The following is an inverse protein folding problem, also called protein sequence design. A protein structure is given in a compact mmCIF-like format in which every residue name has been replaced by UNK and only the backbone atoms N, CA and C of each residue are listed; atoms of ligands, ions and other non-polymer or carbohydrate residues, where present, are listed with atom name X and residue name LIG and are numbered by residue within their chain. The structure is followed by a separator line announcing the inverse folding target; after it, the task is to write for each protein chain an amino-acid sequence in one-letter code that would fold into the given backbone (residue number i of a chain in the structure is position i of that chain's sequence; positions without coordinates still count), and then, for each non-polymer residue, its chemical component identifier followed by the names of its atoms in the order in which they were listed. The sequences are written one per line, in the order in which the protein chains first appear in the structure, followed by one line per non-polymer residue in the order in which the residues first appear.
data_IF_241856973636
#
_entry.id   IF_241856973636
#
_cell.length_a   1.000
_cell.length_b   1.000
_cell.length_c   1.000
_cell.angle_alpha   90.00
_cell.angle_beta   90.00
_cell.angle_gamma   90.00
#
_symmetry.space_group_name_H-M   'P 1'
#
loop_
_entity.id
_entity.type
_entity.pdbx_description
1 polymer ?
#
# COMPACT_ATOMS: atom_id res chain seq x y z
N UNK A 1 -46.00 -38.58 -36.16
CA UNK A 1 -47.19 -37.99 -35.70
C UNK A 1 -47.33 -38.27 -33.91
N UNK A 2 -46.19 -36.91 -33.15
CA UNK A 2 -46.71 -37.11 -31.51
C UNK A 2 -47.89 -36.59 -31.20
N UNK A 3 -48.58 -37.63 -31.04
CA UNK A 3 -50.07 -37.47 -30.16
C UNK A 3 -49.93 -36.38 -28.76
N UNK A 4 -50.40 -35.14 -28.88
CA UNK A 4 -50.12 -34.10 -27.58
C UNK A 4 -50.73 -34.88 -26.51
N UNK A 5 -51.46 -36.05 -26.41
CA UNK A 5 -51.86 -36.03 -25.35
C UNK A 5 -51.07 -36.95 -24.19
N UNK A 6 -49.71 -37.55 -24.95
CA UNK A 6 -48.89 -38.11 -24.38
C UNK A 6 -47.65 -37.29 -23.42
N UNK A 7 -47.65 -36.36 -23.13
CA UNK A 7 -47.17 -35.42 -23.01
C UNK A 7 -47.59 -35.58 -20.98
N UNK A 8 -45.67 -35.90 -20.37
CA UNK A 8 -45.80 -36.07 -19.13
C UNK A 8 -46.39 -35.04 -18.25
N UNK A 9 -46.56 -34.97 -16.68
CA UNK A 9 -47.24 -34.18 -15.91
C UNK A 9 -46.35 -33.26 -16.12
N UNK A 10 -44.71 -33.15 -16.33
CA UNK A 10 -43.71 -32.43 -16.33
C UNK A 10 -43.66 -31.15 -17.23
N UNK A 11 -43.65 -31.88 -18.43
CA UNK A 11 -44.27 -31.09 -20.15
C UNK A 11 -45.55 -30.68 -19.81
N UNK A 12 -47.09 -31.09 -19.39
CA UNK A 12 -47.77 -30.18 -19.25
C UNK A 12 -47.64 -29.10 -18.08
N UNK A 13 -46.73 -28.95 -17.19
CA UNK A 13 -46.67 -27.72 -16.65
C UNK A 13 -45.49 -26.55 -17.32
N UNK A 14 -44.74 -27.17 -18.06
CA UNK A 14 -44.13 -25.96 -18.69
C UNK A 14 -44.98 -25.68 -20.15
N UNK A 15 -46.24 -26.32 -20.52
CA UNK A 15 -47.25 -25.88 -21.71
C UNK A 15 -48.36 -25.19 -20.72
N UNK A 16 -48.33 -24.97 -19.80
CA UNK A 16 -49.37 -24.10 -18.86
C UNK A 16 -48.91 -22.54 -19.05
N UNK A 17 -49.59 -21.96 -19.77
CA UNK A 17 -49.53 -20.49 -19.80
C UNK A 17 -49.51 -19.61 -18.39
N UNK A 18 -50.42 -19.66 -17.41
CA UNK A 18 -50.76 -19.73 -16.43
C UNK A 18 -49.71 -19.63 -15.34
N UNK A 19 -49.09 -20.91 -15.30
CA UNK A 19 -48.29 -21.27 -14.51
C UNK A 19 -46.67 -20.92 -14.96
N UNK A 20 -46.44 -20.81 -16.37
CA UNK A 20 -45.19 -20.08 -16.96
C UNK A 20 -45.08 -18.49 -16.84
N UNK A 21 -46.77 -17.69 -17.05
CA UNK A 21 -46.52 -16.11 -16.65
C UNK A 21 -46.40 -15.89 -15.19
N UNK A 22 -47.02 -16.64 -14.52
CA UNK A 22 -46.74 -16.78 -12.59
C UNK A 22 -45.17 -16.75 -12.44
N UNK A 23 -44.66 -17.60 -13.16
CA UNK A 23 -43.33 -18.05 -12.62
C UNK A 23 -42.29 -17.16 -13.16
N UNK A 24 -42.72 -16.43 -14.82
CA UNK A 24 -41.57 -16.11 -14.79
C UNK A 24 -42.29 -14.59 -14.25
N UNK A 25 -43.11 -13.98 -13.88
CA UNK A 25 -43.49 -12.44 -13.05
C UNK A 25 -42.92 -12.84 -11.71
N UNK A 26 -43.29 -13.72 -11.24
CA UNK A 26 -42.46 -14.06 -9.46
C UNK A 26 -40.92 -13.79 -9.56
N UNK A 27 -39.89 -14.68 -10.79
CA UNK A 27 -38.79 -15.03 -10.89
C UNK A 27 -37.99 -13.18 -11.34
N UNK A 28 -39.07 -12.58 -12.25
CA UNK A 28 -37.98 -11.18 -12.55
C UNK A 28 -38.34 -9.89 -11.48
N UNK A 29 -39.34 -10.40 -10.48
CA UNK A 29 -39.43 -9.78 -9.46
C UNK A 29 -38.95 -9.92 -8.08
N UNK A 30 -38.61 -11.36 -7.66
CA UNK A 30 -37.53 -11.52 -7.52
C UNK A 30 -35.82 -11.29 -7.60
N UNK A 31 -35.66 -11.53 -8.89
CA UNK A 31 -34.58 -10.52 -9.36
C UNK A 31 -33.93 -9.28 -9.22
N UNK A 32 -35.58 -8.37 -9.68
CA UNK A 32 -35.39 -7.21 -9.04
C UNK A 32 -35.30 -6.70 -7.91
N UNK A 33 -35.97 -7.31 -6.98
CA UNK A 33 -36.13 -6.82 -5.67
C UNK A 33 -34.33 -7.61 -4.98
N UNK A 34 -34.14 -8.56 -5.61
CA UNK A 34 -32.45 -8.37 -4.97
C UNK A 34 -31.98 -8.01 -5.69
N UNK A 35 -31.82 -7.22 -6.57
CA UNK A 35 -31.06 -6.18 -7.22
C UNK A 35 -31.08 -4.68 -6.61
N UNK A 36 -32.29 -4.17 -6.40
CA UNK A 36 -32.65 -3.38 -5.15
C UNK A 36 -32.23 -3.19 -3.87
N UNK A 37 -32.60 -4.33 -3.26
CA UNK A 37 -32.11 -4.45 -1.98
C UNK A 37 -30.43 -4.49 -2.17
N UNK A 38 -29.52 -5.41 -3.12
CA UNK A 38 -28.18 -5.15 -3.09
C UNK A 38 -27.83 -4.24 -3.05
N UNK A 39 -28.59 -3.17 -4.10
CA UNK A 39 -28.17 -1.43 -4.12
C UNK A 39 -28.32 -0.59 -2.78
N UNK A 40 -29.68 -0.83 -2.10
CA UNK A 40 -29.76 -0.61 -0.69
C UNK A 40 -28.89 -1.20 0.39
N UNK A 41 -28.22 -1.93 0.07
CA UNK A 41 -27.18 -2.47 1.62
C UNK A 41 -26.57 -1.44 1.87
N UNK A 42 -26.50 -0.91 2.90
CA UNK A 42 -25.63 0.01 3.49
C UNK A 42 -24.56 -1.06 3.86
N UNK A 43 -23.32 -0.38 3.61
CA UNK A 43 -22.15 -1.35 4.05
C UNK A 43 -21.41 -1.07 5.68
N UNK A 44 -21.38 -1.66 6.42
CA UNK A 44 -20.78 -2.13 7.74
C UNK A 44 -20.24 -0.36 8.27
N UNK A 45 -19.63 0.26 7.91
CA UNK A 45 -19.24 1.54 7.77
C UNK A 45 -20.11 2.94 7.22
N UNK A 46 -21.17 2.79 6.85
CA UNK A 46 -21.97 3.67 6.83
C UNK A 46 -21.90 4.49 5.68
N UNK A 47 -20.48 3.98 5.23
CA UNK A 47 -19.88 4.56 3.74
C UNK A 47 -20.78 4.40 2.43
N UNK A 48 -20.65 4.51 1.85
CA UNK A 48 -20.57 3.98 0.13
C UNK A 48 -19.49 3.67 -0.47
N UNK A 49 -18.61 2.68 -0.60
CA UNK A 49 -17.83 2.40 -1.06
C UNK A 49 -17.48 3.17 -2.35
N UNK A 50 -16.12 3.49 -2.91
CA UNK A 50 -15.54 4.02 -3.93
C UNK A 50 -15.07 2.57 -5.11
N UNK A 51 -16.19 2.89 -5.65
CA UNK A 51 -15.39 1.01 -6.91
C UNK A 51 -15.10 2.17 -8.34
N UNK A 52 -13.73 1.71 -8.15
CA UNK A 52 -12.98 2.36 -9.40
C UNK A 52 -13.49 1.63 -10.55
N UNK A 53 -14.24 2.47 -11.42
CA UNK A 53 -14.38 1.80 -13.33
C UNK A 53 -13.43 1.51 -13.39
N UNK A 54 -13.28 0.31 -14.16
CA UNK A 54 -12.30 -0.43 -14.57
C UNK A 54 -12.64 -0.82 -15.67
N UNK A 55 -12.07 -0.27 -17.52
CA UNK A 55 -12.15 -0.48 -18.27
C UNK A 55 -10.95 -1.72 -18.84
N UNK A 56 -11.66 -2.80 -19.01
CA UNK A 56 -10.95 -4.28 -19.12
C UNK A 56 -10.21 -4.57 -20.40
N UNK A 57 -9.94 -3.60 -21.32
CA UNK A 57 -9.21 -3.35 -22.56
C UNK A 57 -8.03 -2.40 -21.86
N UNK A 58 -8.20 -1.44 -21.18
CA UNK A 58 -6.80 -0.63 -20.35
C UNK A 58 -7.28 -0.76 -19.13
N UNK A 59 -6.76 -1.45 -18.01
CA UNK A 59 -7.16 -1.90 -16.66
C UNK A 59 -6.23 -0.68 -15.83
N UNK A 60 -5.03 -0.39 -16.74
CA UNK A 60 -4.02 0.81 -15.86
C UNK A 60 -4.42 2.48 -16.48
N UNK A 61 -5.36 2.31 -17.33
CA UNK A 61 -5.50 3.96 -17.32
C UNK A 61 -6.16 4.63 -16.07
N UNK A 62 -5.41 6.10 -16.08
CA UNK A 62 -5.03 6.70 -14.93
C UNK A 62 -6.87 7.29 -14.86
N UNK A 63 -6.85 7.24 -13.28
CA UNK A 63 -8.15 7.27 -12.45
C UNK A 63 -8.30 8.80 -11.53
N UNK A 64 -9.25 9.39 -12.04
CA UNK A 64 -9.51 10.64 -10.70
C UNK A 64 -9.26 10.15 -9.17
N UNK A 65 -8.31 11.28 -8.05
CA UNK A 65 -8.18 10.82 -6.94
C UNK A 65 -9.60 11.11 -6.26
N UNK A 66 -9.60 10.23 -4.65
CA UNK A 66 -10.88 10.64 -4.04
C UNK A 66 -10.86 11.84 -3.80
N UNK A 67 -9.79 12.63 -3.34
CA UNK A 67 -9.80 13.91 -2.78
C UNK A 67 -8.95 14.96 -4.07
N UNK A 68 -8.53 15.77 -3.53
CA UNK A 68 -7.34 16.68 -3.51
C UNK A 68 -6.21 16.89 -2.20
N UNK A 69 -5.23 16.91 -2.78
CA UNK A 69 -4.12 16.64 -1.34
C UNK A 69 -3.12 17.68 -1.81
N UNK A 70 -1.64 17.79 -0.84
CA UNK A 70 -0.42 18.79 -1.23
C UNK A 70 0.04 18.07 -1.76
N UNK A 71 0.15 16.57 -1.45
CA UNK A 71 1.44 16.08 -1.72
C UNK A 71 0.72 15.35 -3.27
N UNK A 72 1.62 15.55 -4.16
CA UNK A 72 1.79 14.99 -6.14
C UNK A 72 2.46 13.60 -6.10
N UNK A 73 3.40 13.45 -5.21
CA UNK A 73 4.02 12.08 -5.37
C UNK A 73 4.61 11.05 -4.02
N UNK A 74 4.63 10.87 -4.05
CA UNK A 74 4.70 9.86 -2.48
C UNK A 74 5.61 9.07 -3.51
N UNK A 75 7.06 8.48 -2.22
CA UNK A 75 7.88 7.92 -2.58
C UNK A 75 7.99 7.06 -0.96
N UNK A 76 7.98 5.33 -0.89
CA UNK A 76 7.85 4.84 -0.02
C UNK A 76 9.07 4.17 0.14
N UNK A 77 9.86 3.71 0.90
CA UNK A 77 10.90 3.03 1.16
C UNK A 77 10.67 2.21 2.12
N UNK A 78 10.71 1.11 1.49
CA UNK A 78 11.26 0.19 3.19
C UNK A 78 12.41 -1.02 2.93
N UNK A 79 13.22 -0.70 4.10
CA UNK A 79 13.98 -1.57 4.19
C UNK A 79 14.00 -2.84 4.69
N UNK A 80 13.65 -4.07 4.05
CA UNK A 80 13.45 -5.44 5.06
C UNK A 80 14.61 -5.61 5.88
N UNK A 81 14.18 -6.53 6.94
CA UNK A 81 15.41 -6.32 7.90
C UNK A 81 15.67 -5.25 8.76
N UNK A 82 15.19 -3.78 8.70
CA UNK A 82 14.94 -2.79 9.52
C UNK A 82 16.42 -1.85 9.06
N UNK A 83 16.98 -1.11 9.40
CA UNK A 83 17.70 0.08 9.98
C UNK A 83 17.44 -0.38 11.15
N UNK A 84 18.31 -0.18 12.33
CA UNK A 84 18.46 -0.44 13.51
C UNK A 84 18.09 1.30 13.55
N UNK A 85 16.77 1.49 14.51
CA UNK A 85 16.71 3.08 14.82
C UNK A 85 17.38 3.57 16.18
N UNK A 86 17.72 3.06 17.06
CA UNK A 86 18.28 3.04 18.38
C UNK A 86 19.57 3.49 17.95
N UNK A 87 20.24 2.70 16.49
CA UNK A 87 21.52 3.37 15.92
C UNK A 87 21.37 4.52 15.15
N UNK A 88 20.66 4.94 14.55
CA UNK A 88 20.45 6.02 14.02
C UNK A 88 20.03 7.29 14.33
N UNK A 89 18.10 7.14 14.45
CA UNK A 89 17.71 8.06 14.49
C UNK A 89 16.78 8.47 16.43
N UNK A 90 16.77 7.15 16.82
CA UNK A 90 16.39 7.41 18.06
C UNK A 90 17.35 7.20 19.34
N UNK A 91 18.18 8.07 19.66
CA UNK A 91 18.71 7.99 21.29
C UNK A 91 18.18 7.93 21.86
N UNK A 92 18.57 6.71 23.10
CA UNK A 92 17.88 6.34 24.14
C UNK A 92 19.54 6.38 24.94
N UNK A 93 19.32 7.30 25.76
CA UNK A 93 20.69 7.34 26.75
C UNK A 93 20.73 6.27 27.68
N UNK A 94 19.63 6.00 28.03
CA UNK A 94 19.17 4.72 29.14
C UNK A 94 20.09 3.34 28.71
N UNK A 95 20.08 3.00 27.28
CA UNK A 95 20.59 1.79 26.39
C UNK A 95 21.99 1.45 27.34
N UNK A 96 22.62 2.56 27.16
CA UNK A 96 24.64 3.19 27.59
C UNK A 96 24.34 3.00 28.90
N UNK A 97 23.74 3.19 30.13
CA UNK A 97 23.56 3.06 31.33
C UNK A 97 23.24 0.74 31.69
N UNK A 98 22.50 0.79 30.94
CA UNK A 98 22.05 -0.87 30.95
C UNK A 98 22.92 -1.79 30.08
N UNK A 99 23.89 -1.26 29.33
CA UNK A 99 24.73 -2.01 29.03
C UNK A 99 25.72 -3.29 29.46
N UNK A 100 25.64 -4.57 28.19
CA UNK A 100 25.51 -5.70 29.34
C UNK A 100 24.46 -6.36 30.19
N UNK A 101 23.67 -5.80 30.51
CA UNK A 101 22.56 -6.31 31.15
C UNK A 101 20.97 -6.53 30.60
N UNK A 102 20.49 -7.95 31.57
CA UNK A 102 19.45 -8.05 30.86
C UNK A 102 18.32 -7.27 30.70
N UNK A 103 17.18 -7.66 29.13
CA UNK A 103 16.22 -6.35 29.43
C UNK A 103 15.01 -6.45 30.23
N UNK A 104 14.76 -5.86 31.18
CA UNK A 104 13.50 -6.00 31.78
C UNK A 104 12.35 -6.41 31.70
N UNK A 105 11.36 -7.20 32.15
CA UNK A 105 10.33 -7.89 31.66
C UNK A 105 10.51 -8.15 30.36
N UNK A 106 11.47 -9.20 29.48
CA UNK A 106 11.32 -9.98 28.55
C UNK A 106 11.93 -11.10 29.10
N UNK A 107 10.98 -12.30 28.50
CA UNK A 107 11.43 -14.07 28.93
C UNK A 107 12.64 -14.19 28.61
N UNK A 108 13.10 -15.23 29.37
CA UNK A 108 14.03 -15.60 29.17
C UNK A 108 14.63 -15.77 27.40
N UNK A 109 13.48 -16.71 27.03
CA UNK A 109 13.42 -16.78 25.74
C UNK A 109 12.44 -16.79 24.80
N UNK A 110 12.61 -16.49 23.87
CA UNK A 110 11.88 -15.87 22.47
C UNK A 110 11.34 -16.56 21.34
N UNK A 111 10.42 -16.30 20.82
CA UNK A 111 10.42 -16.55 19.39
C UNK A 111 11.52 -16.86 18.73
N UNK A 112 12.42 -15.76 19.10
CA UNK A 112 13.86 -15.67 17.75
C UNK A 112 14.94 -16.42 18.83
N UNK A 113 15.18 -16.91 19.65
CA UNK A 113 15.97 -17.69 20.78
C UNK A 113 16.13 -17.17 22.37
N UNK A 114 17.15 -17.51 22.87
CA UNK A 114 17.35 -16.48 24.16
C UNK A 114 17.88 -15.20 24.05
N UNK A 115 17.29 -14.98 25.17
CA UNK A 115 17.13 -13.50 24.51
C UNK A 115 18.81 -12.61 25.49
N UNK A 116 19.31 -12.05 24.57
CA UNK A 116 20.40 -11.27 24.35
C UNK A 116 20.17 -10.70 26.00
N UNK A 117 22.18 -10.21 25.73
CA UNK A 117 22.04 -8.28 26.75
C UNK A 117 21.67 -7.18 26.05
N UNK A 118 21.11 -5.74 26.34
CA UNK A 118 21.25 -5.11 26.19
C UNK A 118 22.14 -4.46 25.81
N UNK A 119 22.58 -4.02 24.38
CA UNK A 119 23.98 -3.34 23.59
C UNK A 119 23.30 -1.68 23.66
N UNK A 120 24.27 -1.03 24.54
CA UNK A 120 24.51 0.20 23.58
C UNK A 120 24.20 0.50 22.61
N UNK A 121 24.25 1.87 21.96
CA UNK A 121 24.57 1.94 20.23
C UNK A 121 25.66 2.05 20.28
N UNK A 122 26.19 1.56 19.34
CA UNK A 122 28.18 1.44 18.51
C UNK A 122 28.31 2.75 18.24
N UNK A 123 27.65 3.48 17.77
CA UNK A 123 27.90 5.00 17.33
C UNK A 123 27.71 6.17 17.57
N UNK A 124 28.58 7.43 17.75
CA UNK A 124 28.55 8.24 18.72
C UNK A 124 27.09 9.02 18.01
N UNK A 125 26.11 9.56 18.64
CA UNK A 125 25.00 10.30 18.68
C UNK A 125 25.64 12.00 18.97
N UNK A 126 25.15 12.68 18.20
CA UNK A 126 25.47 14.22 18.10
C UNK A 126 23.81 15.41 17.86
N UNK A 127 24.06 16.22 18.55
CA UNK A 127 22.77 17.33 18.34
C UNK A 127 23.13 17.71 16.35
N UNK A 128 22.16 17.76 16.02
CA UNK A 128 21.98 17.85 14.47
C UNK A 128 21.88 19.23 14.28
N UNK A 129 21.87 20.18 13.59
CA UNK A 129 21.28 21.61 12.97
C UNK A 129 20.40 21.88 13.86
N UNK A 130 19.74 22.57 13.36
CA UNK A 130 18.53 23.93 13.51
C UNK A 130 17.67 22.83 15.25
N UNK A 131 17.35 21.91 14.86
CA UNK A 131 16.36 20.97 15.48
C UNK A 131 16.84 20.07 16.45
N UNK A 132 18.55 20.25 16.84
CA UNK A 132 19.32 19.91 17.84
C UNK A 132 18.95 18.17 17.24
N UNK A 133 18.38 17.25 16.73
CA UNK A 133 18.05 15.75 16.58
C UNK A 133 19.26 15.50 16.96
N UNK A 134 18.86 14.73 18.32
CA UNK A 134 20.37 13.57 18.36
C UNK A 134 20.24 12.25 17.42
N UNK A 135 21.10 12.30 16.58
CA UNK A 135 21.41 11.12 15.19
C UNK A 135 22.87 11.09 15.23
N UNK A 136 22.97 9.58 14.76
CA UNK A 136 24.28 8.86 14.92
C UNK A 136 25.22 9.49 14.13
N UNK A 137 26.47 9.06 13.82
CA UNK A 137 27.45 9.13 12.98
C UNK A 137 27.91 7.96 11.76
N UNK A 138 26.39 7.17 12.19
CA UNK A 138 26.13 5.99 10.82
C UNK A 138 25.67 6.28 9.91
N UNK A 139 25.30 7.25 9.87
CA UNK A 139 24.22 8.16 9.02
C UNK A 139 25.00 9.58 8.25
N UNK A 140 25.97 9.59 8.58
CA UNK A 140 26.21 11.40 8.03
C UNK A 140 25.67 12.32 7.24
N UNK A 141 25.51 12.14 5.74
CA UNK A 141 24.74 12.57 4.77
C UNK A 141 22.99 12.59 5.39
N UNK A 142 22.79 11.77 5.78
CA UNK A 142 21.21 11.89 6.02
C UNK A 142 21.35 12.53 7.48
N UNK A 143 21.93 12.62 8.38
CA UNK A 143 21.97 13.49 10.02
C UNK A 143 21.93 15.24 9.37
N UNK A 144 22.65 15.11 7.75
CA UNK A 144 22.70 16.94 7.58
C UNK A 144 21.29 17.42 6.88
N UNK A 145 20.02 16.57 6.75
CA UNK A 145 18.96 16.83 5.95
C UNK A 145 17.66 16.69 7.06
N UNK A 146 18.05 16.05 8.73
CA UNK A 146 17.46 15.88 9.34
C UNK A 146 15.97 17.30 9.97
N UNK A 147 16.30 18.48 9.68
CA UNK A 147 15.77 19.30 9.39
C UNK A 147 14.44 19.42 9.06
N UNK A 148 14.20 18.31 7.49
CA UNK A 148 13.59 18.34 6.51
C UNK A 148 12.69 16.57 6.84
N UNK A 149 13.19 16.24 7.88
CA UNK A 149 12.62 15.24 8.26
C UNK A 149 11.32 14.76 9.25
N UNK A 150 10.02 14.23 9.20
CA UNK A 150 9.38 14.09 10.43
C UNK A 150 9.56 12.93 10.68
N UNK A 151 9.66 12.74 12.46
CA UNK A 151 9.76 11.49 13.01
C UNK A 151 8.55 10.94 13.09
N UNK A 152 8.54 9.84 12.72
CA UNK A 152 7.30 8.59 13.16
C UNK A 152 7.58 7.60 14.47
N UNK A 153 7.89 7.74 16.14
CA UNK A 153 7.77 7.01 16.47
C UNK A 153 7.18 6.40 17.53
N UNK A 154 5.93 6.26 17.09
CA UNK A 154 5.06 5.90 17.32
C UNK A 154 4.14 4.18 17.12
N UNK A 155 5.11 3.95 16.02
CA UNK A 155 4.05 2.67 15.76
C UNK A 155 4.84 1.43 16.48
N UNK A 156 3.69 0.37 16.47
CA UNK A 156 3.62 -0.99 17.17
C UNK A 156 3.53 -1.82 16.23
N UNK A 157 3.47 -3.05 16.48
CA UNK A 157 3.05 -4.25 16.48
C UNK A 157 2.80 -5.40 16.99
N UNK A 158 1.89 -6.03 16.94
CA UNK A 158 2.04 -7.21 17.47
C UNK A 158 2.81 -8.39 17.44
N UNK A 159 3.34 -8.21 15.70
CA UNK A 159 3.95 -9.75 15.17
C UNK A 159 5.92 -9.22 15.40
N UNK A 160 6.06 -10.01 16.39
CA UNK A 160 8.17 -10.08 16.21
C UNK A 160 8.48 -10.75 14.97
N UNK A 161 7.93 -11.61 14.29
CA UNK A 161 8.01 -12.52 13.22
C UNK A 161 8.49 -12.06 11.90
N UNK A 162 9.39 -12.17 11.16
CA UNK A 162 9.76 -10.91 9.65
C UNK A 162 8.72 -11.12 8.80
N UNK A 163 8.82 -12.64 8.40
CA UNK A 163 7.44 -12.97 6.96
C UNK A 163 6.07 -11.88 7.53
N UNK A 164 6.09 -12.14 8.87
CA UNK A 164 4.48 -11.75 9.20
C UNK A 164 4.41 -10.19 9.00
N UNK A 165 5.78 -9.25 9.76
CA UNK A 165 5.72 -8.14 9.81
C UNK A 165 6.09 -7.56 8.28
N UNK A 166 6.59 -8.15 7.73
CA UNK A 166 6.58 -8.12 6.12
C UNK A 166 5.37 -8.08 5.37
N UNK A 167 4.76 -8.91 5.16
CA UNK A 167 3.30 -8.70 5.12
C UNK A 167 2.26 -7.94 5.67
N UNK A 168 2.62 -7.75 6.76
CA UNK A 168 1.70 -6.53 7.67
C UNK A 168 1.83 -4.88 7.04
N UNK A 169 2.93 -4.78 6.21
CA UNK A 169 3.22 -3.35 6.59
C UNK A 169 2.80 -3.10 5.35
N UNK A 170 3.16 -4.41 4.28
CA UNK A 170 3.00 -4.08 2.60
C UNK A 170 1.47 -4.69 2.36
N UNK A 171 0.50 -5.31 3.03
CA UNK A 171 -0.71 -5.95 2.57
C UNK A 171 -1.62 -5.68 3.52
N UNK A 172 -0.91 -5.30 4.54
CA UNK A 172 -2.18 -4.82 5.91
C UNK A 172 -2.76 -5.96 6.72
N UNK A 173 -2.10 -7.70 6.39
CA UNK A 173 -2.34 -8.36 6.87
C UNK A 173 -0.87 -9.13 7.43
N UNK A 174 -0.70 -9.63 8.60
CA UNK A 174 -0.25 -10.57 8.65
C UNK A 174 0.18 -12.27 8.04
N UNK A 175 -0.96 -12.51 7.23
CA UNK A 175 -1.39 -13.25 6.68
C UNK A 175 -1.35 -13.69 4.99
N UNK A 176 -0.55 -14.20 4.24
CA UNK A 176 -0.69 -13.99 2.90
C UNK A 176 -2.07 -14.15 2.25
N UNK A 177 -1.81 -13.77 0.60
CA UNK A 177 -3.29 -13.84 -0.16
C UNK A 177 -4.03 -12.70 -0.20
N UNK A 178 -3.06 -11.73 0.71
CA UNK A 178 -4.07 -9.82 1.03
C UNK A 178 -3.26 -8.95 -0.70
N UNK A 179 -3.96 -8.42 -1.20
CA UNK A 179 -3.20 -7.44 -2.36
C UNK A 179 -2.47 -6.47 -1.47
N UNK A 180 -1.24 -6.28 -2.00
CA UNK A 180 -0.14 -5.46 -1.63
C UNK A 180 -0.40 -3.93 -1.41
N UNK A 181 -0.16 -3.01 -1.12
CA UNK A 181 -0.21 -1.65 -1.22
C UNK A 181 -0.29 -1.14 -2.46
N UNK A 182 1.03 -1.31 -3.05
CA UNK A 182 0.88 -0.83 -4.30
C UNK A 182 -0.25 -1.27 -5.57
N UNK A 183 -0.89 -2.62 -5.29
CA UNK A 183 -1.79 -3.44 -5.76
C UNK A 183 -2.88 -2.66 -5.62
N UNK A 184 -3.16 -1.84 -4.39
CA UNK A 184 -4.45 -1.35 -4.28
C UNK A 184 -4.24 0.32 -4.62
N UNK A 185 -3.25 0.99 -4.47
CA UNK A 185 -2.96 2.18 -5.56
C UNK A 185 -3.29 1.83 -6.88
N UNK A 186 -2.87 0.91 -7.25
CA UNK A 186 -2.52 0.73 -8.85
C UNK A 186 -4.36 0.22 -9.44
N UNK A 187 -5.15 -0.26 -8.09
CA UNK A 187 -6.64 -0.60 -8.52
C UNK A 187 -7.15 0.32 -8.10
N UNK A 188 -6.95 1.86 -7.64
CA UNK A 188 -7.55 2.73 -7.63
C UNK A 188 -7.19 3.71 -8.55
N UNK A 189 -6.03 4.00 -8.79
CA UNK A 189 -5.69 5.33 -9.22
C UNK A 189 -5.19 5.01 -10.92
N UNK A 190 -4.72 3.77 -11.28
CA UNK A 190 -4.16 3.34 -12.36
C UNK A 190 -2.22 3.57 -12.70
N UNK A 191 -2.46 4.36 -13.45
CA UNK A 191 -1.21 5.36 -14.10
C UNK A 191 -1.01 6.08 -15.02
N UNK A 192 -0.52 6.76 -15.39
CA UNK A 192 -0.42 7.80 -16.21
C UNK A 192 0.14 7.66 -17.29
N UNK A 193 1.52 6.79 -16.67
CA UNK A 193 2.57 6.20 -17.66
C UNK A 193 2.16 5.41 -18.34
N UNK A 194 2.03 4.93 -19.74
CA UNK A 194 1.21 3.76 -20.70
C UNK A 194 2.87 3.07 -21.08
N UNK A 195 4.42 3.89 -20.99
CA UNK A 195 5.51 2.76 -21.18
C UNK A 195 5.88 1.71 -20.43
N UNK A 196 5.46 1.96 -18.75
CA UNK A 196 6.05 0.94 -17.89
C UNK A 196 4.77 0.54 -16.99
N UNK A 197 5.13 -1.17 -16.77
CA UNK A 197 3.99 -1.13 -15.94
C UNK A 197 3.51 -0.61 -14.71
N UNK A 198 2.18 -0.28 -14.10
CA UNK A 198 1.70 0.94 -13.20
C UNK A 198 2.11 0.26 -11.74
N UNK A 199 2.83 -0.97 -11.60
CA UNK A 199 3.23 -1.02 -10.41
C UNK A 199 4.49 -2.01 -10.32
N UNK A 200 5.74 -1.59 -10.08
CA UNK A 200 6.59 -2.38 -10.31
C UNK A 200 7.44 -2.64 -8.78
N UNK A 201 7.57 -3.43 -8.84
CA UNK A 201 8.61 -4.23 -7.90
C UNK A 201 10.27 -4.10 -7.76
N UNK A 202 11.11 -3.20 -7.48
CA UNK A 202 12.79 -3.42 -8.02
C UNK A 202 12.92 -4.14 -6.83
N UNK A 203 13.82 -5.38 -7.08
CA UNK A 203 14.23 -5.90 -5.83
C UNK A 203 15.72 -5.76 -5.80
N UNK A 204 16.16 -6.64 -4.98
CA UNK A 204 17.89 -6.81 -4.82
C UNK A 204 18.31 -7.68 -5.58
N UNK A 205 19.25 -7.33 -6.39
CA UNK A 205 20.26 -8.42 -7.39
C UNK A 205 20.54 -9.76 -6.36
N UNK A 206 20.57 -9.82 -5.02
CA UNK A 206 20.76 -10.70 -3.83
C UNK A 206 19.56 -11.80 -3.74
N UNK A 207 18.39 -11.20 -3.66
CA UNK A 207 17.12 -12.22 -3.08
C UNK A 207 16.05 -11.16 -3.00
N UNK A 208 15.20 -11.97 -3.01
CA UNK A 208 13.99 -11.00 -2.55
C UNK A 208 13.84 -11.02 -1.10
N UNK A 209 12.86 -10.29 -0.55
CA UNK A 209 12.50 -9.89 1.04
C UNK A 209 12.04 -10.96 1.56
N UNK A 210 12.08 -11.51 2.63
CA UNK A 210 11.74 -12.74 3.41
C UNK A 210 10.56 -13.31 2.94
N UNK A 211 9.57 -12.38 2.70
CA UNK A 211 7.64 -12.56 2.31
C UNK A 211 7.84 -12.47 0.54
N UNK A 212 8.91 -12.74 -0.03
CA UNK A 212 8.93 -12.96 -1.57
C UNK A 212 8.23 -11.98 -2.06
N UNK A 213 7.46 -12.38 -2.77
CA UNK A 213 5.89 -11.97 -3.76
C UNK A 213 5.06 -11.62 -3.33
N UNK A 214 4.62 -11.88 -1.77
CA UNK A 214 3.86 -11.36 -0.95
C UNK A 214 3.78 -9.70 -0.86
N UNK A 215 5.26 -9.28 -1.00
CA UNK A 215 5.34 -8.24 -0.33
C UNK A 215 4.43 -6.85 -1.82
N UNK A 216 4.30 -7.51 -2.74
CA UNK A 216 3.79 -7.34 -4.10
C UNK A 216 3.00 -7.50 -4.98
N UNK A 217 2.26 -8.87 -3.91
CA UNK A 217 1.11 -9.91 -4.74
C UNK A 217 -0.03 -8.62 -5.06
N UNK A 218 -0.93 -9.31 -5.76
CA UNK A 218 -2.25 -8.57 -6.33
C UNK A 218 -3.00 -9.12 -5.30
N UNK A 219 -3.23 -10.31 -4.63
CA UNK A 219 -3.80 -11.36 -3.94
C UNK A 219 -5.24 -11.47 -4.43
N UNK A 220 -6.22 -11.10 -4.36
CA UNK A 220 -7.68 -10.82 -4.40
C UNK A 220 -8.00 -10.21 -5.43
N UNK A 221 -7.20 -8.78 -5.64
CA UNK A 221 -7.58 -8.00 -6.57
C UNK A 221 -7.04 -8.88 -7.97
N UNK A 222 -7.35 -8.13 -8.90
CA UNK A 222 -6.79 -8.81 -10.28
C UNK A 222 -6.09 -8.66 -10.73
N UNK A 223 -5.57 -9.95 -11.51
CA UNK A 223 -4.19 -9.57 -12.02
C UNK A 223 -3.58 -9.15 -12.72
N UNK A 224 -4.51 -7.77 -13.00
CA UNK A 224 -3.61 -6.71 -13.79
C UNK A 224 -3.02 -5.84 -12.60
N UNK A 225 -3.02 -5.75 -11.56
CA UNK A 225 -2.55 -4.82 -10.50
C UNK A 225 -1.75 -5.78 -9.86
N UNK A 226 -1.11 -7.01 -10.30
CA UNK A 226 -0.23 -7.95 -9.56
C UNK A 226 1.64 -7.02 -9.37
N UNK A 227 2.37 -6.71 -9.30
CA UNK A 227 3.69 -6.10 -9.24
C UNK A 227 4.14 -6.65 -9.87
N UNK A 228 5.19 -5.93 -10.84
CA UNK A 228 5.89 -6.54 -11.76
C UNK A 228 7.21 -6.56 -11.26
N UNK A 229 8.09 -7.39 -10.93
CA UNK A 229 9.36 -7.68 -10.51
C UNK A 229 10.30 -7.57 -11.45
N UNK A 230 11.03 -6.75 -10.89
CA UNK A 230 12.75 -6.95 -11.70
C UNK A 230 14.03 -6.14 -11.08
N UNK A 231 15.08 -6.86 -11.47
CA UNK A 231 16.33 -5.92 -10.92
C UNK A 231 17.70 -6.21 -12.04
N UNK A 232 18.47 -5.65 -11.65
CA UNK A 232 20.04 -5.16 -12.57
C UNK A 232 20.24 -6.23 -13.31
N UNK A 233 19.87 -7.55 -12.39
CA UNK A 233 20.17 -8.96 -13.11
C UNK A 233 19.35 -9.41 -13.98
N UNK A 234 18.17 -9.32 -13.65
CA UNK A 234 17.10 -9.83 -14.40
C UNK A 234 16.11 -8.60 -14.95
N UNK A 235 16.02 -8.02 -16.01
CA UNK A 235 15.59 -6.89 -16.20
C UNK A 235 14.06 -7.03 -16.74
N UNK A 236 13.34 -6.30 -17.21
CA UNK A 236 11.95 -6.69 -17.91
C UNK A 236 11.92 -7.45 -19.35
N UNK A 237 11.21 -8.57 -19.77
CA UNK A 237 11.21 -8.86 -20.84
C UNK A 237 11.04 -7.79 -22.29
N UNK A 238 11.98 -8.03 -23.08
CA UNK A 238 11.73 -6.93 -24.40
C UNK A 238 12.29 -5.74 -24.23
N UNK A 239 13.38 -5.40 -23.24
CA UNK A 239 14.26 -4.46 -23.01
C UNK A 239 15.04 -4.37 -24.45
N UNK A 240 15.50 -5.13 -25.59
CA UNK A 240 16.78 -4.96 -26.10
C UNK A 240 16.28 -3.86 -27.10
N UNK A 241 16.93 -3.36 -27.40
CA UNK A 241 16.53 -2.47 -28.78
C UNK A 241 15.98 -3.11 -29.74
N UNK A 242 15.30 -2.95 -30.56
CA UNK A 242 14.51 -3.16 -31.95
C UNK A 242 16.02 -3.40 -32.72
N UNK A 243 15.54 -4.22 -33.56
CA UNK A 243 16.84 -4.35 -34.54
C UNK A 243 16.96 -3.34 -35.38
N UNK A 244 15.84 -2.34 -35.47
CA UNK A 244 15.70 -1.20 -37.15
C UNK A 244 16.44 0.12 -36.11
N UNK A 245 16.49 -0.05 -35.12
CA UNK A 245 17.11 1.53 -34.31
C UNK A 245 18.31 1.86 -34.21
N UNK A 246 19.52 1.70 -34.39
CA UNK A 246 21.27 1.87 -34.23
C UNK A 246 21.35 2.34 -32.48
N UNK A 247 22.64 1.53 -32.25
CA UNK A 247 23.25 1.98 -30.59
C UNK A 247 23.17 3.25 -29.96
N UNK A 248 23.59 4.48 -31.05
CA UNK A 248 23.53 5.61 -31.26
C UNK A 248 22.23 6.13 -31.08
N UNK A 249 21.12 5.87 -31.55
CA UNK A 249 19.95 6.72 -31.90
C UNK A 249 19.55 6.23 -30.63
N UNK A 250 19.33 4.92 -29.71
CA UNK A 250 19.00 4.56 -28.61
C UNK A 250 19.70 5.45 -26.97
N UNK A 251 21.49 5.66 -27.44
CA UNK A 251 21.98 6.85 -26.57
C UNK A 251 21.78 8.10 -26.27
N UNK A 252 20.99 8.42 -27.82
CA UNK A 252 20.76 9.92 -28.01
C UNK A 252 19.40 10.14 -27.24
N UNK A 253 18.54 9.47 -27.17
CA UNK A 253 17.27 9.36 -26.59
C UNK A 253 17.56 9.31 -25.13
N UNK A 254 18.63 8.10 -24.56
CA UNK A 254 18.62 7.71 -23.20
C UNK A 254 19.58 9.41 -22.93
N UNK A 255 19.94 9.91 -23.63
CA UNK A 255 21.11 11.55 -23.05
C UNK A 255 20.19 12.42 -23.05
N UNK A 256 18.96 12.63 -23.88
CA UNK A 256 18.10 13.35 -23.99
C UNK A 256 16.92 13.42 -22.98
N UNK A 257 16.38 11.87 -22.18
CA UNK A 257 15.80 12.06 -21.06
C UNK A 257 16.80 12.02 -20.15
N UNK A 258 17.99 12.16 -19.87
CA UNK A 258 18.97 12.12 -18.69
C UNK A 258 19.35 14.14 -18.88
N UNK A 259 19.10 14.84 -19.87
CA UNK A 259 19.08 16.18 -19.60
C UNK A 259 17.93 16.77 -19.78
N UNK A 260 16.91 16.41 -19.73
CA UNK A 260 15.50 17.00 -19.41
C UNK A 260 15.39 16.43 -17.73
N UNK A 261 15.78 15.24 -17.36
CA UNK A 261 15.91 14.83 -15.55
C UNK A 261 16.94 16.05 -15.24
N UNK A 262 18.04 16.27 -15.44
CA UNK A 262 19.07 17.26 -15.15
C UNK A 262 18.34 18.60 -14.62
N UNK A 263 17.47 19.17 -16.01
CA UNK A 263 16.74 20.43 -16.21
C UNK A 263 15.48 20.48 -15.14
N UNK A 264 14.78 19.41 -14.84
CA UNK A 264 13.70 19.38 -13.62
C UNK A 264 14.22 19.41 -12.69
N UNK A 265 15.25 18.98 -12.61
CA UNK A 265 15.88 18.97 -10.97
C UNK A 265 16.54 20.16 -10.60
N UNK A 266 17.61 21.14 -12.11
CA UNK A 266 17.52 22.14 -11.98
C UNK A 266 16.58 23.33 -11.75
N UNK A 267 15.18 22.89 -12.11
CA UNK A 267 13.98 23.88 -12.21
C UNK A 267 13.57 23.60 -10.69
N UNK A 268 13.61 22.77 -9.86
CA UNK A 268 12.78 22.87 -8.47
C UNK A 268 13.94 22.46 -7.32
N UNK A 269 15.36 23.52 -6.98
CA UNK A 269 16.14 23.42 -6.59
C UNK A 269 16.20 23.47 -4.88
N UNK A 270 14.85 23.55 -4.34
CA UNK A 270 14.02 23.83 -2.52
C UNK A 270 12.35 23.50 -2.79
N UNK A 271 12.44 22.61 -1.77
CA UNK A 271 11.23 22.47 -1.53
C UNK A 271 11.30 21.90 0.14
N UNK A 272 10.98 23.17 0.90
CA UNK A 272 10.72 22.64 2.21
C UNK A 272 10.14 23.76 2.85
N UNK A 273 9.29 23.30 3.47
CA UNK A 273 8.28 24.15 4.13
C UNK A 273 8.63 24.16 5.63
N UNK A 274 8.57 25.33 6.46
CA UNK A 274 8.98 25.00 7.76
C UNK A 274 7.33 25.00 8.29
N UNK A 275 7.42 23.80 9.41
CA UNK A 275 6.68 23.88 10.69
C UNK A 275 6.77 22.27 10.90
N UNK A 276 6.81 21.97 12.23
CA UNK A 276 5.99 20.47 12.87
C UNK A 276 6.90 20.10 14.06
N UNK A 277 7.25 20.55 15.00
CA UNK A 277 7.70 20.12 16.47
C UNK A 277 6.71 19.07 17.24
N UNK A 278 7.07 18.23 17.48
CA UNK A 278 6.14 17.25 18.91
C UNK A 278 5.05 16.68 18.27
N UNK A 279 4.45 15.31 18.67
CA UNK A 279 5.23 14.12 19.71
C UNK A 279 4.79 13.12 20.21
N UNK A 280 5.47 12.37 20.53
CA UNK A 280 4.97 11.13 21.19
C UNK A 280 4.03 11.53 21.92
N UNK A 281 2.73 10.65 21.88
CA UNK A 281 2.19 10.15 23.28
C UNK A 281 1.12 9.28 22.89
N UNK A 282 0.77 8.91 21.71
CA UNK A 282 -0.63 7.59 21.10
C UNK A 282 0.16 6.83 20.37
N UNK A 283 -0.07 5.32 20.91
CA UNK A 283 0.31 4.06 20.10
C UNK A 283 -0.07 4.32 18.66
N UNK A 284 -0.11 4.34 17.97
CA UNK A 284 -0.25 3.79 16.24
C UNK A 284 -0.11 2.59 15.88
N UNK A 285 -0.94 2.25 15.06
CA UNK A 285 -0.40 0.62 14.19
C UNK A 285 -0.13 0.74 12.90
N UNK A 286 0.43 -0.19 12.27
CA UNK A 286 0.09 -0.38 11.13
C UNK A 286 -0.78 -0.07 9.68
N UNK A 287 -1.72 -0.52 10.65
CA UNK A 287 -3.52 0.29 9.79
C UNK A 287 -3.46 1.44 9.91
N UNK A 288 -3.26 2.86 10.31
CA UNK A 288 -2.29 3.91 10.74
C UNK A 288 -1.78 4.54 9.94
N UNK A 289 -0.78 3.75 10.36
CA UNK A 289 0.48 4.11 8.58
C UNK A 289 -0.26 4.16 7.51
N UNK A 290 -0.67 2.81 7.11
CA UNK A 290 -1.31 2.85 5.82
C UNK A 290 -2.47 3.73 5.30
N UNK A 291 -3.44 4.11 6.35
CA UNK A 291 -4.61 4.61 6.41
C UNK A 291 -3.88 6.51 5.87
N UNK A 292 -2.66 6.67 6.28
CA UNK A 292 -2.08 7.65 6.25
C UNK A 292 -1.55 7.55 5.15
N UNK A 293 -0.45 6.87 4.60
CA UNK A 293 -0.22 6.64 3.36
C UNK A 293 -1.43 6.59 1.82
N UNK A 294 -2.32 6.17 2.43
CA UNK A 294 -3.35 6.12 1.42
C UNK A 294 -3.92 8.05 1.42
N UNK A 295 -3.75 8.09 2.36
CA UNK A 295 -4.46 9.21 2.35
C UNK A 295 -3.90 10.52 2.03
N UNK A 296 -2.34 10.47 1.83
CA UNK A 296 -1.18 11.22 1.10
C UNK A 296 -1.12 10.90 -0.55
N UNK A 297 -1.58 9.82 -0.89
CA UNK A 297 -2.31 9.27 -1.96
C UNK A 297 -3.63 10.21 -2.38
N UNK A 298 -4.20 10.53 -2.23
CA UNK A 298 -5.77 11.01 -2.42
C UNK A 298 -6.71 10.04 -2.54
N UNK A 299 -6.36 8.58 -1.61
CA UNK A 299 -7.27 8.00 -1.64
C UNK A 299 -8.15 7.60 -0.19
N UNK A 300 -9.47 7.73 -0.13
CA UNK A 300 -9.98 7.31 1.12
C UNK A 300 -10.12 6.20 1.71
N UNK A 301 -9.26 5.77 2.40
CA UNK A 301 -9.02 4.30 3.09
C UNK A 301 -10.06 3.68 3.61
N UNK A 302 -11.35 4.84 4.06
CA UNK A 302 -12.25 3.62 4.12
C UNK A 302 -13.44 3.38 3.36
N UNK A 303 -13.28 3.93 2.34
CA UNK A 303 -14.27 3.87 0.92
C UNK A 303 -13.33 3.07 -0.16
N UNK A 304 -12.01 2.96 -0.15
CA UNK A 304 -11.48 2.37 -0.68
C UNK A 304 -11.66 0.53 -0.14
N UNK A 305 -12.86 0.11 -0.85
CA UNK A 305 -12.89 -1.60 -0.33
C UNK A 305 -13.22 -2.63 -1.96
N UNK A 306 -12.87 -3.64 -1.63
CA UNK A 306 -13.30 -4.39 -2.76
C UNK A 306 -13.93 -5.77 -2.32
N UNK A 307 -15.22 -6.46 -2.81
CA UNK A 307 -16.09 -7.09 -2.60
C UNK A 307 -15.25 -8.53 -2.77
N UNK A 308 -14.72 -9.52 -1.67
CA UNK A 308 -13.94 -10.93 -1.45
C UNK A 308 -14.27 -11.40 -0.70
N UNK A 309 -14.72 -13.09 -0.96
CA UNK A 309 -15.54 -14.00 0.27
C UNK A 309 -16.63 -14.02 1.53
N UNK A 310 -17.93 -12.93 0.67
CA UNK A 310 -18.61 -12.22 1.18
C UNK A 310 -18.68 -11.00 2.08
N UNK A 311 -17.41 -10.09 1.92
CA UNK A 311 -16.96 -9.28 2.93
C UNK A 311 -16.39 -8.14 1.83
N UNK A 312 -16.81 -6.70 2.36
CA UNK A 312 -15.80 -5.81 1.94
C UNK A 312 -14.77 -5.54 2.34
N UNK A 313 -13.25 -5.89 2.17
CA UNK A 313 -12.11 -5.92 2.12
C UNK A 313 -11.70 -4.01 2.05
N UNK A 314 -10.60 -4.25 2.65
CA UNK A 314 -9.76 -2.94 2.83
C UNK A 314 -8.41 -2.92 3.52
N UNK A 315 -7.63 -2.09 2.60
CA UNK A 315 -6.25 -2.48 3.52
C UNK A 315 -6.12 -2.45 4.44
N UNK A 316 -6.23 -1.15 5.23
CA UNK A 316 -6.42 -1.27 6.99
C UNK A 316 -7.85 -1.97 7.50
N UNK A 317 -8.05 -3.40 7.03
CA UNK A 317 -9.05 -4.05 8.25
C UNK A 317 -10.41 -3.26 8.27
N UNK A 318 -10.71 -3.28 9.77
CA UNK A 318 -11.59 -2.32 10.09
C UNK A 318 -11.04 -1.67 11.05
N UNK A 319 -10.13 -1.33 10.91
CA UNK A 319 -8.98 -0.04 11.48
C UNK A 319 -8.83 1.01 10.60
N UNK A 320 -7.67 1.63 11.38
CA UNK A 320 -6.81 2.80 10.67
C UNK A 320 -7.54 4.56 10.96
N UNK A 321 -6.65 5.26 11.40
CA UNK A 321 -6.88 6.43 11.85
C UNK A 321 -5.69 7.42 10.89
N UNK A 322 -6.13 8.20 10.11
CA UNK A 322 -5.35 9.08 9.67
C UNK A 322 -5.13 9.67 10.68
N UNK A 323 -3.30 10.03 10.68
CA UNK A 323 -2.31 10.52 11.16
C UNK A 323 -2.01 11.99 10.85
N UNK A 324 -3.59 12.70 11.55
CA UNK A 324 -2.84 14.16 11.20
C UNK A 324 -1.63 15.27 11.60
N UNK A 325 -1.36 14.69 12.86
CA UNK A 325 0.00 15.40 13.50
C UNK A 325 0.80 15.08 12.98
N UNK A 326 1.75 16.10 11.71
CA UNK A 326 2.54 16.59 11.23
C UNK A 326 2.43 16.31 9.67
N UNK A 327 1.07 16.38 9.28
CA UNK A 327 0.37 16.27 7.75
C UNK A 327 0.48 18.02 7.27
N UNK A 328 0.35 18.81 7.68
CA UNK A 328 -0.63 20.36 8.08
C UNK A 328 0.49 20.63 6.71
N UNK A 329 -0.45 20.77 5.84
CA UNK A 329 -0.85 21.61 4.91
C UNK A 329 -2.36 21.35 4.54
N UNK A 330 -3.36 22.33 4.67
CA UNK A 330 -4.77 22.20 4.11
C UNK A 330 -5.49 20.95 4.41
N UNK A 331 -6.04 21.11 5.25
CA UNK A 331 -7.81 20.42 5.43
C UNK A 331 -8.78 20.83 4.90
N UNK A 332 -9.66 20.69 4.11
CA UNK A 332 -10.82 20.95 3.95
C UNK A 332 -11.84 20.36 5.30
N UNK A 333 -12.63 20.73 5.98
CA UNK A 333 -13.38 20.87 7.14
C UNK A 333 -14.69 20.04 6.12
N UNK A 334 -14.74 18.82 6.80
CA UNK A 334 -16.32 18.38 6.35
C UNK A 334 -17.26 18.34 6.87
N UNK A 335 -17.73 19.32 7.38
CA UNK A 335 -19.24 18.94 8.03
C UNK A 335 -20.17 18.58 6.87
N UNK A 336 -21.34 18.08 7.06
CA UNK A 336 -22.14 17.43 8.04
C UNK A 336 -22.46 15.91 7.70
#
# INVERSE_FOLDING_TARGET
MTNPEQLSPLGRRLLDRRSFLHTAGLSTTGLALTSMLAADAKPVSGKAPIRPLIDPNNPHAARKPHFEHAAKQVLVIYCPGAVSHVDTFDYKPALAKLDGQKPPGLPEVTFEGPTGNIAKPFWEFKPRDETGKMVSDLIPHLAQQVDDFCFFHAMTTDTSAHPQGENFINAGFTMEGFPSFGSWVTNALGTENQELPAFVAINDPRGLARSGKNNFGNGFLPAAFQGTDFNAKNPPNNLNRPGTLSADADRGTINLLQRLNARHLEKYPGDSDEFGFKGALDKTTVYDFNATLLYLMRLDHERLTFYHNGLERRLTNVHGQVVKDGLSTATPSFET
#
